data_IF_252851531660
#
_entry.id   IF_252851531660
#
_cell.length_a   1.000
_cell.length_b   1.000
_cell.length_c   1.000
_cell.angle_alpha   90.00
_cell.angle_beta   90.00
_cell.angle_gamma   90.00
#
_symmetry.space_group_name_H-M   'P 1'
#
loop_
_entity.id
_entity.type
_entity.pdbx_description
1 polymer ?
#
# COMPACT_ATOMS: atom_id res chain seq x y z
N UNK A 1 -16.51 -7.26 14.20
CA UNK A 1 -15.06 -6.14 14.01
C UNK A 1 -14.48 -5.41 15.29
N UNK A 2 -13.55 -5.44 15.32
CA UNK A 2 -12.46 -5.08 16.26
C UNK A 2 -11.62 -3.46 15.90
N UNK A 3 -11.49 -2.61 16.37
CA UNK A 3 -11.10 -1.28 16.65
C UNK A 3 -9.68 -1.26 17.58
N UNK A 4 -8.78 -0.83 17.56
CA UNK A 4 -7.23 -0.50 18.27
C UNK A 4 -7.42 0.63 18.35
N UNK A 5 -7.43 1.56 19.77
CA UNK A 5 -6.98 2.55 19.87
C UNK A 5 -5.77 2.92 20.72
N UNK A 6 -4.76 3.57 20.18
CA UNK A 6 -3.28 3.65 20.01
C UNK A 6 -3.15 4.82 21.44
N UNK A 7 -2.82 4.42 22.45
CA UNK A 7 -2.57 5.38 23.36
C UNK A 7 -0.90 5.26 23.59
N UNK A 8 -0.08 6.40 22.93
CA UNK A 8 1.10 7.14 24.31
C UNK A 8 1.30 7.53 25.11
N UNK A 9 1.66 7.11 25.76
CA UNK A 9 1.82 7.73 27.21
C UNK A 9 3.51 8.24 27.59
N UNK A 10 2.91 9.31 28.63
CA UNK A 10 4.78 9.33 28.83
C UNK A 10 4.11 10.72 30.38
N UNK A 11 4.12 10.58 31.25
CA UNK A 11 3.97 11.55 32.44
C UNK A 11 2.58 12.19 32.54
N UNK A 12 1.58 11.75 32.70
CA UNK A 12 0.27 12.07 32.59
C UNK A 12 -0.72 11.30 33.32
N UNK A 13 0.07 11.22 34.62
CA UNK A 13 -0.59 10.67 35.39
C UNK A 13 -1.82 11.24 36.19
N UNK A 14 -1.96 12.67 35.52
CA UNK A 14 -3.18 13.24 36.12
C UNK A 14 -4.77 13.07 35.48
N UNK A 15 -4.17 12.87 34.28
CA UNK A 15 -4.90 13.12 32.78
C UNK A 15 -5.57 11.58 32.28
N UNK A 16 -4.90 10.62 32.24
CA UNK A 16 -5.03 9.46 31.83
C UNK A 16 -5.79 8.32 32.06
N UNK A 17 -5.85 8.20 33.01
CA UNK A 17 -7.54 7.25 34.35
C UNK A 17 -8.72 8.00 33.70
N UNK A 18 -8.59 9.55 33.76
CA UNK A 18 -10.05 10.09 33.29
C UNK A 18 -10.64 9.81 31.81
N UNK A 19 -9.38 9.80 31.24
CA UNK A 19 -9.27 9.57 30.15
C UNK A 19 -9.25 8.01 29.07
N UNK A 20 -8.79 7.66 29.60
CA UNK A 20 -9.01 6.00 29.54
C UNK A 20 -10.47 5.38 30.01
N UNK A 21 -11.33 6.17 30.59
CA UNK A 21 -12.77 5.94 31.50
C UNK A 21 -13.59 6.70 30.21
N UNK A 22 -13.11 7.69 29.24
CA UNK A 22 -13.68 8.24 28.14
C UNK A 22 -13.82 7.52 27.13
N UNK A 23 -12.29 6.71 27.20
CA UNK A 23 -12.30 6.21 25.64
C UNK A 23 -13.21 4.62 25.67
N UNK A 24 -13.10 4.47 27.46
CA UNK A 24 -14.10 2.87 27.04
C UNK A 24 -15.58 3.13 27.05
N UNK A 25 -16.19 4.36 27.65
CA UNK A 25 -17.55 4.65 27.35
C UNK A 25 -17.68 5.56 26.07
N UNK A 26 -16.92 5.44 25.06
CA UNK A 26 -17.40 6.33 23.69
C UNK A 26 -17.79 5.62 22.87
N UNK A 27 -18.79 6.21 22.34
CA UNK A 27 -19.46 5.31 20.92
C UNK A 27 -18.56 4.50 19.90
N UNK A 28 -19.36 3.66 19.59
CA UNK A 28 -18.69 3.01 18.38
C UNK A 28 -19.88 2.63 17.41
N UNK A 29 -19.35 2.55 15.78
CA UNK A 29 -20.22 2.48 15.37
C UNK A 29 -20.47 0.52 15.39
N UNK A 30 -22.03 0.34 15.09
CA UNK A 30 -22.85 -1.13 15.17
C UNK A 30 -21.78 -1.97 15.21
N UNK A 31 -21.52 -3.29 15.78
CA UNK A 31 -21.10 -4.76 15.39
C UNK A 31 -19.32 -4.23 15.65
N UNK A 32 -18.99 -2.93 15.96
CA UNK A 32 -17.41 -3.09 16.43
C UNK A 32 -17.59 -3.20 17.87
N UNK A 33 -15.89 -3.36 18.75
CA UNK A 33 -15.60 -3.72 19.41
C UNK A 33 -14.64 -2.62 19.92
N UNK A 34 -14.18 -2.69 20.61
CA UNK A 34 -12.59 -1.80 20.83
C UNK A 34 -11.40 -2.94 21.88
N UNK A 35 -10.52 -2.37 21.34
CA UNK A 35 -8.91 -2.89 22.00
C UNK A 35 -8.46 -1.49 22.24
N UNK A 36 -7.91 -1.77 23.74
CA UNK A 36 -6.54 -0.28 24.19
C UNK A 36 -5.40 -0.49 24.10
N UNK A 37 -4.77 0.26 23.43
CA UNK A 37 -2.88 -0.27 23.53
C UNK A 37 -2.91 1.11 24.18
N UNK A 38 -2.06 0.93 25.47
CA UNK A 38 -1.30 1.88 25.91
C UNK A 38 0.12 1.43 26.25
N UNK A 39 0.96 2.22 25.35
CA UNK A 39 2.54 2.32 25.65
C UNK A 39 3.31 3.49 26.48
N UNK A 40 3.62 2.98 27.94
CA UNK A 40 4.02 4.00 28.36
C UNK A 40 5.41 4.21 27.71
N UNK A 41 6.04 5.16 27.59
CA UNK A 41 7.23 5.49 27.16
C UNK A 41 7.95 5.97 28.11
N UNK A 42 8.34 5.14 29.38
CA UNK A 42 9.23 5.38 30.23
C UNK A 42 8.87 6.59 31.59
N UNK A 43 7.49 6.71 32.08
CA UNK A 43 7.14 7.49 33.04
C UNK A 43 7.69 7.20 33.84
N UNK A 44 7.64 8.61 34.81
CA UNK A 44 8.53 8.91 35.94
C UNK A 44 7.57 8.90 37.08
N UNK A 45 6.55 9.49 36.91
CA UNK A 45 5.59 10.09 37.78
C UNK A 45 4.38 8.08 37.95
N UNK A 46 3.38 8.73 38.47
CA UNK A 46 1.97 7.60 38.63
C UNK A 46 1.35 6.81 37.30
N UNK A 47 1.89 7.52 36.69
CA UNK A 47 0.63 6.95 34.96
C UNK A 47 0.54 5.68 34.59
N UNK A 48 1.93 5.04 34.76
CA UNK A 48 1.35 3.88 34.67
C UNK A 48 0.65 2.92 35.95
N UNK A 49 0.54 3.32 37.35
CA UNK A 49 -0.24 3.07 38.61
C UNK A 49 -1.52 3.43 38.15
N UNK A 50 -1.97 4.59 37.36
CA UNK A 50 -3.19 5.10 37.15
C UNK A 50 -3.80 3.85 35.97
N UNK A 51 -2.89 3.96 35.02
CA UNK A 51 -3.27 2.64 33.93
C UNK A 51 -3.64 1.59 34.51
N UNK A 52 -2.90 1.00 35.31
CA UNK A 52 -3.09 -0.14 35.91
C UNK A 52 -4.25 -0.44 36.81
N UNK A 53 -5.13 0.81 37.37
CA UNK A 53 -6.33 0.55 38.21
C UNK A 53 -7.22 0.33 37.50
N UNK A 54 -7.37 1.23 36.23
CA UNK A 54 -8.74 1.44 35.25
C UNK A 54 -8.48 0.01 34.53
N UNK A 55 -6.95 -0.44 34.51
CA UNK A 55 -7.34 -2.25 33.89
C UNK A 55 -7.96 -3.32 34.63
N UNK A 56 -7.69 -3.00 36.12
CA UNK A 56 -8.21 -3.58 37.10
C UNK A 56 -9.76 -3.78 37.02
N UNK A 57 -10.28 -2.50 37.36
CA UNK A 57 -11.72 -2.31 36.67
C UNK A 57 -12.28 -2.73 35.32
N UNK A 58 -11.35 -2.48 34.51
CA UNK A 58 -12.26 -3.27 33.35
C UNK A 58 -10.93 -4.24 32.53
N UNK A 59 -11.36 -5.61 33.13
CA UNK A 59 -10.52 -6.61 32.61
C UNK A 59 -10.38 -6.73 31.31
N UNK A 60 -9.34 -7.15 30.77
CA UNK A 60 -9.49 -7.34 29.44
C UNK A 60 -9.46 -6.17 27.97
N UNK A 61 -9.53 -5.25 29.03
CA UNK A 61 -10.32 -3.96 27.99
C UNK A 61 -8.73 -3.17 27.37
N UNK A 62 -7.76 -3.20 28.29
CA UNK A 62 -6.26 -2.80 28.35
C UNK A 62 -5.38 -3.37 28.35
N UNK A 63 -4.49 -3.19 27.15
CA UNK A 63 -3.20 -4.07 26.77
C UNK A 63 -2.08 -2.86 27.42
N UNK A 64 -1.44 -2.82 28.73
CA UNK A 64 -0.48 -1.86 28.78
C UNK A 64 1.15 -2.33 28.53
N UNK A 65 1.98 -1.88 27.16
CA UNK A 65 3.58 -1.95 27.55
C UNK A 65 4.15 -0.95 28.12
N UNK A 66 4.95 -1.67 28.68
CA UNK A 66 6.06 -0.54 28.94
C UNK A 66 7.51 -0.21 28.29
N UNK A 67 8.11 0.72 27.94
CA UNK A 67 9.47 1.19 27.43
C UNK A 67 10.30 1.48 27.98
N UNK A 68 11.76 1.44 27.93
CA UNK A 68 12.44 1.89 29.00
C UNK A 68 13.88 1.72 28.17
N UNK A 69 14.47 2.76 28.12
CA UNK A 69 14.14 4.46 28.46
C UNK A 69 13.20 5.13 27.44
N UNK A 70 12.67 5.98 27.55
CA UNK A 70 11.88 6.97 26.91
C UNK A 70 12.91 6.96 25.28
N UNK A 71 11.78 6.94 24.78
CA UNK A 71 12.34 6.61 23.09
C UNK A 71 11.20 7.51 22.25
N UNK A 72 10.23 8.53 22.86
CA UNK A 72 9.45 9.63 21.99
C UNK A 72 8.08 9.13 21.78
N UNK A 73 6.99 9.82 21.66
CA UNK A 73 5.40 9.57 20.92
C UNK A 73 5.65 8.70 19.45
N UNK A 74 6.21 8.94 18.67
CA UNK A 74 6.76 7.82 17.26
C UNK A 74 7.23 6.38 17.79
N UNK A 75 8.13 5.93 18.65
CA UNK A 75 8.13 4.83 19.08
C UNK A 75 7.44 4.43 19.77
N UNK A 76 6.72 5.09 20.76
CA UNK A 76 5.25 4.28 21.58
C UNK A 76 4.16 4.13 20.75
N UNK A 77 3.82 4.99 19.61
CA UNK A 77 2.81 4.56 18.95
C UNK A 77 3.25 3.26 17.40
N UNK A 78 4.80 3.19 17.21
CA UNK A 78 5.14 2.12 16.52
C UNK A 78 5.42 0.93 17.33
N UNK A 79 5.21 0.86 17.89
CA UNK A 79 5.75 -0.31 19.10
C UNK A 79 3.63 -0.67 19.06
N UNK A 80 2.63 0.08 19.54
CA UNK A 80 1.28 0.43 19.36
C UNK A 80 0.83 -0.46 18.42
N UNK A 81 1.22 -0.37 16.91
CA UNK A 81 0.73 -0.49 15.79
C UNK A 81 1.42 -1.76 15.76
N UNK A 82 2.51 -2.55 16.13
CA UNK A 82 2.37 -3.72 16.25
C UNK A 82 1.80 -4.99 16.77
N UNK A 83 1.43 -4.37 18.02
CA UNK A 83 -0.12 -5.08 18.61
C UNK A 83 -1.37 -5.02 18.37
N UNK A 84 -1.60 -4.16 17.99
CA UNK A 84 -3.15 -3.67 16.69
C UNK A 84 -3.98 -4.69 16.15
N UNK A 85 -4.59 -5.73 16.47
CA UNK A 85 -5.34 -6.59 15.85
C UNK A 85 -7.09 -5.69 15.33
N UNK A 86 -6.92 -4.65 15.34
CA UNK A 86 -8.09 -4.31 14.95
C UNK A 86 -8.24 -4.32 13.45
N UNK A 87 -9.65 -4.39 13.08
CA UNK A 87 -9.39 -3.79 11.23
C UNK A 87 -8.86 -2.33 11.01
N UNK A 88 -9.16 -0.92 11.55
CA UNK A 88 -9.09 0.07 12.05
C UNK A 88 -8.13 0.50 13.30
N UNK A 89 -7.20 1.41 13.37
CA UNK A 89 -6.94 2.30 14.48
C UNK A 89 -6.94 3.23 14.63
N UNK A 90 -6.99 3.96 15.91
CA UNK A 90 -6.93 5.23 16.10
C UNK A 90 -5.76 5.88 17.19
N UNK A 91 -5.37 7.24 16.61
CA UNK A 91 -4.29 7.08 17.45
C UNK A 91 -4.95 8.17 18.37
N UNK A 92 -4.82 7.85 19.84
CA UNK A 92 -5.38 8.70 20.76
C UNK A 92 -4.18 9.51 22.28
N UNK A 93 -3.98 10.71 21.92
CA UNK A 93 -3.35 10.72 22.98
C UNK A 93 -3.78 11.04 24.43
N UNK A 94 -2.68 10.81 25.50
CA UNK A 94 -3.06 10.29 26.87
C UNK A 94 -4.08 11.53 27.54
N UNK A 95 -4.36 12.88 27.01
CA UNK A 95 -4.26 13.59 27.85
C UNK A 95 -6.01 13.85 27.73
N UNK A 96 -6.34 15.14 27.77
CA UNK A 96 -7.58 15.14 27.64
C UNK A 96 -8.25 16.10 26.43
N UNK A 97 -6.86 16.32 25.80
CA UNK A 97 -7.42 17.27 24.37
C UNK A 97 -8.65 17.08 23.33
N UNK A 98 -8.96 15.82 23.06
CA UNK A 98 -9.55 15.66 22.47
C UNK A 98 -10.54 14.84 22.91
N UNK A 99 -11.68 14.40 22.04
CA UNK A 99 -12.72 13.75 22.54
C UNK A 99 -12.86 12.28 22.16
N UNK A 100 -13.21 11.49 22.53
CA UNK A 100 -13.44 10.16 21.98
C UNK A 100 -15.00 9.57 21.42
N UNK A 101 -15.60 10.69 22.21
CA UNK A 101 -16.91 10.85 21.32
C UNK A 101 -17.30 10.93 19.91
N UNK A 102 -15.89 11.48 19.44
CA UNK A 102 -15.99 11.49 17.95
C UNK A 102 -15.04 10.31 16.89
N UNK A 103 -15.21 9.18 17.71
CA UNK A 103 -14.45 8.24 16.94
C UNK A 103 -15.43 7.26 15.61
N UNK A 104 -16.99 7.76 15.85
CA UNK A 104 -17.56 7.53 14.96
C UNK A 104 -17.42 8.44 13.24
N UNK A 105 -16.97 9.95 14.00
CA UNK A 105 -16.85 10.57 12.74
C UNK A 105 -15.51 10.40 12.16
N UNK A 106 -14.18 9.77 12.77
CA UNK A 106 -13.36 9.55 11.96
C UNK A 106 -13.52 8.48 11.25
N UNK A 107 -14.06 7.03 12.16
CA UNK A 107 -14.17 5.70 11.65
C UNK A 107 -15.20 5.74 9.92
N UNK A 108 -16.21 6.72 10.03
CA UNK A 108 -16.92 6.89 8.87
C UNK A 108 -16.59 6.12 7.85
N UNK A 109 -15.79 7.33 7.23
CA UNK A 109 -15.24 7.44 5.80
C UNK A 109 -14.44 5.40 5.54
N UNK A 110 -13.66 5.22 6.81
CA UNK A 110 -12.96 4.26 6.65
C UNK A 110 -13.90 2.51 6.67
N UNK A 111 -15.23 3.19 7.01
CA UNK A 111 -16.21 1.54 7.14
C UNK A 111 -16.63 1.45 5.93
N UNK A 112 -17.12 2.97 5.09
CA UNK A 112 -17.62 2.89 4.18
C UNK A 112 -16.81 2.56 2.84
N UNK A 113 -15.28 2.34 2.92
CA UNK A 113 -14.22 2.32 2.60
C UNK A 113 -13.94 3.41 1.25
N UNK A 114 -14.46 4.45 1.70
CA UNK A 114 -14.22 5.69 0.71
C UNK A 114 -12.47 6.26 1.28
N UNK A 115 -12.04 6.15 2.49
CA UNK A 115 -11.01 6.40 2.84
C UNK A 115 -9.83 5.46 3.25
N UNK A 116 -8.62 5.43 3.30
CA UNK A 116 -7.33 4.82 3.59
C UNK A 116 -6.98 5.43 4.71
N UNK A 117 -7.70 6.50 5.42
CA UNK A 117 -6.74 7.12 6.39
C UNK A 117 -7.95 8.49 6.62
N UNK A 118 -7.90 8.95 8.04
CA UNK A 118 -9.25 10.26 8.69
C UNK A 118 -8.27 11.22 9.32
N UNK A 119 -8.17 12.07 9.38
CA UNK A 119 -7.59 12.97 9.52
C UNK A 119 -8.72 13.59 10.57
N UNK A 120 -8.53 14.28 12.14
CA UNK A 120 -8.98 14.90 12.59
C UNK A 120 -8.77 16.10 11.98
N UNK A 121 -9.46 17.39 11.94
CA UNK A 121 -8.85 18.61 11.66
C UNK A 121 -9.80 19.71 12.57
N UNK A 122 -8.81 20.62 13.43
CA UNK A 122 -9.42 21.75 14.75
C UNK A 122 -9.40 22.69 13.81
N UNK A 123 -9.27 22.95 12.33
CA UNK A 123 -9.71 24.27 11.62
C UNK A 123 -10.66 23.85 10.64
N UNK A 124 -11.38 22.80 10.29
CA UNK A 124 -12.34 22.26 9.52
C UNK A 124 -13.46 22.86 10.93
N UNK A 125 -14.85 23.35 10.26
CA UNK A 125 -15.99 23.73 11.09
C UNK A 125 -17.24 22.92 11.29
N UNK A 126 -17.42 22.48 12.24
CA UNK A 126 -19.27 21.66 11.74
C UNK A 126 -19.61 22.61 12.87
N UNK A 127 -19.72 23.18 13.44
CA UNK A 127 -20.17 23.76 14.63
C UNK A 127 -19.12 24.70 15.87
N UNK A 128 -19.38 24.93 16.95
CA UNK A 128 -18.40 25.82 17.85
C UNK A 128 -17.07 24.90 18.11
N UNK A 129 -16.02 26.29 17.85
CA UNK A 129 -14.57 25.39 18.29
C UNK A 129 -13.84 26.83 19.21
N UNK A 130 -13.25 26.11 19.84
CA UNK A 130 -12.24 26.79 20.87
C UNK A 130 -11.15 27.75 19.82
N UNK A 131 -10.98 28.82 20.17
CA UNK A 131 -10.14 30.18 19.60
C UNK A 131 -8.83 29.67 20.18
N UNK A 132 -7.69 28.81 18.78
CA UNK A 132 -6.85 28.54 19.63
C UNK A 132 -5.66 29.73 19.88
N UNK A 133 -4.12 29.63 19.89
CA UNK A 133 -3.64 31.43 20.05
C UNK A 133 -3.05 31.24 18.69
N UNK A 134 -2.95 32.65 18.35
CA UNK A 134 -2.24 32.84 17.22
C UNK A 134 -1.09 32.19 16.60
N UNK A 135 0.22 32.52 17.26
CA UNK A 135 1.49 31.86 17.35
C UNK A 135 1.39 30.45 16.70
N UNK A 136 0.75 29.41 17.58
CA UNK A 136 0.48 28.34 17.26
C UNK A 136 -0.38 27.55 16.44
N UNK A 137 -1.08 28.65 16.12
CA UNK A 137 -2.06 28.46 14.62
C UNK A 137 -1.16 29.23 13.22
N UNK A 138 -0.76 29.80 13.15
CA UNK A 138 0.28 30.18 12.26
C UNK A 138 0.97 29.53 12.31
N UNK A 139 2.04 28.83 13.35
CA UNK A 139 2.78 27.60 12.78
C UNK A 139 2.23 26.16 12.55
N UNK A 140 1.21 25.89 12.79
CA UNK A 140 0.67 24.69 12.29
C UNK A 140 0.45 25.38 10.60
N UNK A 141 -0.21 26.01 10.29
CA UNK A 141 -0.30 26.40 8.85
C UNK A 141 0.58 26.54 8.40
N UNK A 142 1.71 27.05 8.36
CA UNK A 142 3.03 26.91 7.89
C UNK A 142 3.58 25.55 7.44
N UNK A 143 3.77 24.28 8.55
CA UNK A 143 4.10 23.40 8.65
C UNK A 143 2.89 22.23 7.80
N UNK A 144 1.85 22.49 7.97
CA UNK A 144 0.80 21.93 7.18
C UNK A 144 1.18 22.27 5.50
N UNK A 145 1.27 23.91 5.47
CA UNK A 145 1.34 24.44 3.87
C UNK A 145 2.41 23.01 3.30
N UNK A 146 3.30 23.40 4.13
CA UNK A 146 4.78 23.17 3.70
C UNK A 146 4.64 21.37 3.53
N UNK A 147 4.29 20.92 4.27
CA UNK A 147 3.93 19.31 4.15
C UNK A 147 3.04 18.85 2.83
N UNK A 148 1.56 19.68 2.55
CA UNK A 148 1.33 20.24 1.14
C UNK A 148 1.70 20.02 0.15
N UNK A 149 2.20 21.22 0.07
CA UNK A 149 3.78 21.06 -1.37
C UNK A 149 4.44 19.71 -1.41
N UNK A 150 5.26 19.05 -1.07
CA UNK A 150 6.21 18.01 -0.49
C UNK A 150 4.94 16.68 -0.81
N UNK A 151 3.72 16.99 -0.40
CA UNK A 151 2.88 15.95 -0.78
C UNK A 151 2.04 16.07 -1.66
N UNK A 152 1.45 16.63 -2.52
CA UNK A 152 0.71 17.40 -2.93
C UNK A 152 -0.53 16.93 -2.61
N UNK A 153 -0.71 17.76 -1.24
CA UNK A 153 -2.28 17.66 -0.67
C UNK A 153 -2.58 18.97 0.02
N UNK A 154 -4.09 18.35 0.09
CA UNK A 154 -4.53 20.17 0.35
C UNK A 154 -5.39 20.10 2.08
N UNK A 155 -4.69 19.05 2.74
CA UNK A 155 -5.11 19.32 4.14
C UNK A 155 -4.68 20.88 5.38
N UNK A 156 -6.01 20.76 5.93
CA UNK A 156 -5.67 21.67 6.88
C UNK A 156 -5.47 21.95 7.77
N UNK A 157 -5.12 20.42 8.76
CA UNK A 157 -4.28 20.50 9.60
C UNK A 157 -3.80 18.91 9.87
N UNK A 158 -1.96 18.94 9.73
CA UNK A 158 -1.15 18.15 9.88
C UNK A 158 -0.91 17.75 10.99
N UNK A 159 -0.63 18.46 11.65
CA UNK A 159 -0.14 18.51 13.10
C UNK A 159 -1.46 17.69 13.98
N UNK A 160 -2.14 17.49 13.56
CA UNK A 160 -4.00 16.85 14.53
C UNK A 160 -3.11 15.21 14.58
N UNK A 161 -3.27 15.28 16.43
CA UNK A 161 -2.92 13.78 16.95
C UNK A 161 -4.29 12.84 15.91
N UNK A 162 -5.63 12.99 16.14
CA UNK A 162 -6.68 12.34 16.18
C UNK A 162 -6.39 11.88 14.48
N UNK A 163 -5.78 10.94 14.25
CA UNK A 163 -5.61 9.84 12.56
C UNK A 163 -6.09 8.50 13.01
N UNK A 164 -7.47 8.31 12.48
CA UNK A 164 -7.70 6.74 12.10
C UNK A 164 -7.25 6.50 10.84
N UNK A 165 -7.02 5.06 10.56
CA UNK A 165 -6.42 4.32 9.32
C UNK A 165 -6.75 2.44 9.45
N UNK A 166 -6.61 2.45 8.06
CA UNK A 166 -6.82 1.04 8.01
C UNK A 166 -5.76 -0.08 8.53
N UNK A 167 -5.93 -0.50 9.60
CA UNK A 167 -4.51 -1.02 10.44
C UNK A 167 -3.78 -1.98 9.64
N UNK A 168 -4.07 -2.21 8.10
CA UNK A 168 -3.18 -3.57 7.03
C UNK A 168 -2.11 -2.22 6.57
N UNK A 169 -2.81 -0.74 6.22
CA UNK A 169 -2.21 0.25 5.57
C UNK A 169 -0.60 1.04 6.32
N UNK A 170 -1.32 1.30 7.79
CA UNK A 170 -0.74 1.51 9.16
C UNK A 170 0.62 0.55 9.64
N UNK A 171 0.34 -0.45 8.90
CA UNK A 171 1.14 -1.65 9.39
C UNK A 171 2.51 -1.57 8.66
N UNK A 172 2.24 -1.68 7.29
CA UNK A 172 3.02 -1.89 5.99
C UNK A 172 3.83 -0.22 5.76
N UNK A 173 3.85 0.85 6.36
CA UNK A 173 4.51 2.07 6.48
C UNK A 173 5.49 1.74 7.88
N UNK A 174 7.14 2.01 7.39
CA UNK A 174 7.84 1.96 8.39
C UNK A 174 7.80 3.66 8.89
N UNK A 175 7.73 3.51 10.31
CA UNK A 175 7.51 5.02 11.01
C UNK A 175 8.97 4.96 11.62
N UNK A 176 9.42 5.67 11.38
CA UNK A 176 11.00 6.46 11.66
C UNK A 176 11.15 6.95 12.64
N UNK A 177 10.67 7.78 12.71
CA UNK A 177 10.20 9.07 13.46
C UNK A 177 10.25 8.79 15.19
N UNK A 178 10.90 9.02 16.49
CA UNK A 178 10.95 8.85 17.35
C UNK A 178 9.98 9.78 18.59
N UNK A 179 10.11 10.79 17.97
CA UNK A 179 9.09 12.14 18.95
C UNK A 179 7.99 12.95 17.87
N UNK A 180 8.24 13.61 17.94
CA UNK A 180 6.78 14.38 16.93
C UNK A 180 6.39 15.05 15.43
N UNK A 181 7.85 14.04 15.30
CA UNK A 181 7.99 13.88 13.78
C UNK A 181 6.91 12.47 13.14
N UNK A 182 6.17 11.98 14.13
CA UNK A 182 5.25 10.92 13.39
C UNK A 182 4.68 11.90 12.70
N UNK A 183 3.48 12.81 12.60
CA UNK A 183 2.48 13.20 12.00
C UNK A 183 2.92 13.68 10.73
N UNK A 184 4.13 14.49 10.77
CA UNK A 184 4.80 14.60 9.14
C UNK A 184 4.86 13.68 8.24
N UNK A 185 5.82 12.47 8.99
CA UNK A 185 6.15 11.28 8.45
C UNK A 185 4.96 10.67 7.96
N UNK A 186 3.95 10.15 9.09
CA UNK A 186 2.93 9.51 8.09
C UNK A 186 2.00 9.83 7.34
N UNK A 187 1.69 11.76 7.21
CA UNK A 187 0.92 11.90 6.43
C UNK A 187 1.76 11.76 4.93
N UNK A 188 3.26 12.19 4.74
CA UNK A 188 4.17 12.34 3.67
C UNK A 188 4.20 10.87 3.09
N UNK A 189 4.49 9.81 3.57
CA UNK A 189 4.12 8.76 3.67
C UNK A 189 2.64 8.04 2.70
N UNK A 190 1.77 8.34 3.24
CA UNK A 190 0.55 7.78 2.99
C UNK A 190 0.25 8.77 1.44
N UNK A 191 0.84 10.04 1.42
CA UNK A 191 0.39 10.82 0.05
C UNK A 191 1.19 10.14 -1.09
N UNK A 192 2.94 9.32 -0.71
CA UNK A 192 3.51 8.49 -1.55
C UNK A 192 3.24 7.14 -2.10
N UNK A 193 2.34 6.78 -1.18
CA UNK A 193 1.64 6.01 -1.46
C UNK A 193 0.27 6.27 -1.83
N UNK A 194 -0.12 7.06 -2.47
CA UNK A 194 -1.44 7.56 -2.80
C UNK A 194 -2.92 6.92 -2.08
N UNK A 195 -2.70 6.95 -0.65
CA UNK A 195 -3.33 6.42 -0.03
C UNK A 195 -4.83 7.81 0.12
N UNK A 196 -6.09 7.39 -0.03
CA UNK A 196 -6.61 8.20 -0.27
C UNK A 196 -7.20 8.28 1.69
N UNK A 197 -6.99 10.09 1.67
CA UNK A 197 -7.01 10.73 3.09
C UNK A 197 -8.41 11.56 2.70
N UNK A 198 -8.90 11.54 3.92
CA UNK A 198 -10.27 12.63 4.36
C UNK A 198 -9.61 13.46 5.59
N UNK A 199 -10.53 14.53 5.66
CA UNK A 199 -10.23 15.49 6.84
C UNK A 199 -11.99 15.47 7.67
N UNK A 200 -12.28 14.99 8.69
CA UNK A 200 -13.17 15.59 9.53
C UNK A 200 -13.04 16.31 10.50
N UNK A 201 -14.13 17.65 10.94
CA UNK A 201 -14.07 18.30 12.33
C UNK A 201 -14.07 17.94 13.26
N UNK A 202 -13.48 17.76 14.19
CA UNK A 202 -13.27 17.54 15.24
C UNK A 202 -13.49 18.99 16.78
N UNK A 203 -13.39 18.71 17.49
CA UNK A 203 -13.24 19.57 19.08
C UNK A 203 -11.69 19.12 19.38
N UNK A 204 -11.67 20.17 19.83
CA UNK A 204 -9.84 20.58 20.42
C UNK A 204 -10.00 21.31 21.70
N UNK A 205 -9.62 20.80 22.74
CA UNK A 205 -10.12 21.54 23.75
C UNK A 205 -8.04 21.85 24.93
N UNK A 206 -7.23 22.36 23.62
CA UNK A 206 -5.97 22.67 23.96
C UNK A 206 -5.39 22.65 25.26
N UNK A 207 -4.64 22.41 25.89
CA UNK A 207 -4.12 23.01 27.31
C UNK A 207 -3.19 24.92 27.32
N UNK A 208 -3.64 25.00 28.39
CA UNK A 208 -2.68 26.59 28.16
C UNK A 208 -1.07 26.27 28.63
N UNK A 209 -0.09 26.85 28.86
CA UNK A 209 0.90 27.26 29.07
C UNK A 209 1.36 26.61 30.08
N UNK A 210 0.37 27.02 31.09
CA UNK A 210 0.04 27.25 32.66
C UNK A 210 0.33 25.70 33.05
N UNK A 211 -1.01 25.01 31.99
CA UNK A 211 -1.46 23.80 32.16
C UNK A 211 -0.29 22.47 31.67
N UNK A 212 0.89 22.84 31.65
CA UNK A 212 2.13 22.01 30.92
C UNK A 212 2.30 21.63 29.25
N UNK A 213 1.58 22.79 28.73
CA UNK A 213 1.85 22.31 27.17
C UNK A 213 3.42 22.27 26.94
N UNK A 214 3.55 20.80 26.60
CA UNK A 214 5.07 20.60 26.52
C UNK A 214 5.85 20.55 25.11
N UNK A 215 4.96 21.36 23.85
CA UNK A 215 5.26 21.54 22.45
C UNK A 215 5.81 22.83 22.61
N UNK A 216 7.11 22.92 21.80
CA UNK A 216 7.98 24.14 21.55
C UNK A 216 8.65 24.24 20.15
N UNK A 217 9.35 25.43 20.31
CA UNK A 217 9.89 25.91 18.88
C UNK A 217 10.97 24.89 18.70
N UNK A 218 11.31 23.94 19.42
CA UNK A 218 12.38 22.85 19.24
C UNK A 218 11.64 21.80 18.06
N UNK A 219 10.63 21.52 18.77
CA UNK A 219 9.64 20.17 17.67
C UNK A 219 9.12 20.85 16.56
N UNK A 220 8.74 22.02 16.53
CA UNK A 220 8.17 22.21 14.90
C UNK A 220 9.45 22.63 14.16
N UNK A 221 10.53 22.52 14.46
CA UNK A 221 12.27 22.37 13.89
C UNK A 221 12.50 21.03 13.54
N UNK A 222 12.00 20.03 14.21
CA UNK A 222 12.33 18.76 14.24
C UNK A 222 11.19 18.66 12.78
N UNK A 223 10.05 18.86 13.34
CA UNK A 223 8.68 18.86 12.06
C UNK A 223 9.52 19.24 10.60
N UNK A 224 9.92 20.13 10.63
CA UNK A 224 10.54 20.58 9.43
C UNK A 224 11.55 20.01 8.76
N UNK A 225 12.49 19.59 9.75
CA UNK A 225 13.41 18.57 8.96
C UNK A 225 12.53 16.89 8.52
N UNK A 226 12.05 16.52 9.29
CA UNK A 226 11.00 15.41 9.43
C UNK A 226 10.49 15.57 7.84
N UNK A 227 9.97 16.54 7.47
CA UNK A 227 8.92 17.04 6.27
C UNK A 227 10.41 16.61 5.31
N UNK A 228 11.15 17.70 4.91
CA UNK A 228 11.97 17.33 4.07
C UNK A 228 13.05 15.96 3.80
N UNK A 229 13.22 15.50 5.47
CA UNK A 229 13.64 14.04 5.00
C UNK A 229 12.92 13.01 4.54
N UNK A 230 11.88 13.44 4.61
CA UNK A 230 10.50 11.96 4.50
C UNK A 230 10.07 12.22 3.24
N UNK A 231 9.95 13.53 2.83
CA UNK A 231 9.75 14.14 1.37
C UNK A 231 11.07 13.77 -0.01
N UNK A 232 12.46 13.72 0.51
CA UNK A 232 12.62 12.89 -0.42
C UNK A 232 13.66 11.40 -0.37
N UNK A 233 12.95 10.84 0.86
CA UNK A 233 12.76 9.62 1.30
C UNK A 233 12.35 8.64 0.26
N UNK A 234 12.54 7.45 0.30
CA UNK A 234 12.23 6.27 -0.60
C UNK A 234 11.33 5.33 0.54
N UNK A 235 11.88 5.51 1.53
CA UNK A 235 11.48 4.85 3.13
C UNK A 235 9.51 4.57 3.16
N UNK A 236 9.15 3.93 2.10
CA UNK A 236 7.43 3.98 2.50
C UNK A 236 7.15 2.51 2.58
N UNK A 237 7.54 1.69 2.44
CA UNK A 237 6.89 0.09 2.84
C UNK A 237 8.34 -0.51 3.85
N UNK A 238 7.68 -1.83 4.42
CA UNK A 238 8.34 -2.11 5.77
C UNK A 238 9.25 -3.18 4.47
N UNK A 239 8.34 -3.92 3.95
CA UNK A 239 8.79 -4.76 3.27
C UNK A 239 9.26 -4.65 1.43
N UNK A 240 10.99 -4.86 1.24
CA UNK A 240 11.52 -4.73 -0.10
C UNK A 240 10.56 -4.65 -1.36
N UNK A 241 10.52 -5.97 -1.43
CA UNK A 241 9.36 -6.70 -2.53
C UNK A 241 8.41 -5.33 -3.24
N UNK A 242 7.96 -4.94 -1.64
CA UNK A 242 6.54 -3.94 -1.86
C UNK A 242 6.97 -2.48 -2.42
N UNK A 243 8.46 -2.40 -2.45
CA UNK A 243 9.31 -1.19 -3.17
C UNK A 243 9.24 -1.39 -4.55
N UNK A 244 9.82 -2.04 -5.39
CA UNK A 244 9.78 -2.47 -6.29
C UNK A 244 8.34 -2.30 -7.78
N UNK A 245 7.92 -3.36 -7.05
CA UNK A 245 5.83 -3.25 -7.62
C UNK A 245 5.68 -1.94 -7.69
N UNK A 246 5.87 -1.37 -6.53
CA UNK A 246 5.26 0.32 -6.17
C UNK A 246 6.33 1.35 -7.42
N UNK A 247 7.42 0.71 -7.24
CA UNK A 247 8.74 1.78 -8.20
C UNK A 247 8.29 1.67 -9.80
N UNK A 248 7.75 0.16 -10.02
CA UNK A 248 7.08 0.17 -11.27
C UNK A 248 5.43 0.96 -11.71
N UNK A 249 4.66 1.14 -10.61
CA UNK A 249 4.13 1.98 -10.59
C UNK A 249 4.17 3.59 -11.09
N UNK A 250 5.34 4.22 -10.64
CA UNK A 250 5.54 5.46 -10.82
C UNK A 250 6.14 5.35 -12.44
N UNK A 251 5.90 4.43 -13.02
CA UNK A 251 6.63 4.82 -14.71
C UNK A 251 5.08 3.82 -15.62
N UNK A 252 4.40 5.14 -15.95
CA UNK A 252 3.10 5.16 -16.35
C UNK A 252 2.81 4.94 -17.82
N UNK A 253 4.52 5.83 -18.41
CA UNK A 253 4.23 5.34 -19.84
C UNK A 253 4.85 4.21 -20.43
N UNK A 254 5.62 3.31 -19.75
CA UNK A 254 5.98 2.00 -19.35
C UNK A 254 5.03 1.34 -19.41
N UNK A 255 4.14 1.22 -18.70
CA UNK A 255 3.26 0.73 -18.08
C UNK A 255 1.73 0.47 -19.17
N UNK A 256 1.20 1.77 -20.08
CA UNK A 256 0.60 2.11 -21.09
C UNK A 256 2.01 1.49 -22.46
N UNK A 257 2.99 1.44 -22.59
CA UNK A 257 3.49 0.70 -23.79
C UNK A 257 2.42 -0.93 -23.91
N UNK A 258 3.30 -1.43 -22.59
CA UNK A 258 3.12 -2.93 -22.37
C UNK A 258 1.62 -2.71 -22.61
N UNK A 259 0.47 -1.90 -21.85
CA UNK A 259 -0.70 -2.27 -22.60
C UNK A 259 -1.21 -2.14 -23.74
N UNK A 260 -0.64 -1.48 -24.72
CA UNK A 260 -0.36 -0.77 -25.46
C UNK A 260 -0.18 -2.56 -26.65
N UNK A 261 0.83 -2.88 -25.79
CA UNK A 261 1.73 -4.36 -26.57
C UNK A 261 0.52 -5.35 -26.89
N UNK A 262 0.11 -5.56 -26.06
CA UNK A 262 -1.07 -6.69 -25.68
C UNK A 262 -2.24 -6.63 -26.27
N UNK A 263 -2.86 -5.27 -26.23
CA UNK A 263 -4.14 -4.94 -26.34
C UNK A 263 -4.95 -5.24 -27.76
N UNK A 264 -4.39 -5.67 -28.90
CA UNK A 264 -4.68 -6.53 -29.63
C UNK A 264 -5.16 -7.94 -29.37
N UNK A 265 -4.82 -8.46 -28.29
CA UNK A 265 -5.18 -9.96 -27.88
C UNK A 265 -5.94 -10.08 -26.66
N UNK A 266 -6.64 -8.82 -26.28
CA UNK A 266 -7.39 -9.21 -25.14
C UNK A 266 -9.00 -8.89 -25.59
N UNK A 267 -9.57 -10.25 -25.10
CA UNK A 267 -11.09 -10.08 -25.69
C UNK A 267 -12.02 -9.65 -24.60
N UNK A 268 -13.23 -9.81 -24.36
CA UNK A 268 -14.22 -8.97 -23.59
C UNK A 268 -14.27 -9.43 -21.86
N UNK A 269 -13.55 -10.83 -21.78
CA UNK A 269 -13.98 -11.46 -20.32
C UNK A 269 -12.48 -11.70 -20.06
N UNK A 270 -11.86 -11.01 -19.07
CA UNK A 270 -10.57 -10.93 -19.04
C UNK A 270 -10.28 -11.71 -17.53
N UNK A 271 -9.06 -12.19 -16.96
CA UNK A 271 -9.01 -12.57 -16.03
C UNK A 271 -7.43 -11.84 -15.96
N UNK A 272 -6.96 -11.47 -14.84
CA UNK A 272 -5.46 -10.73 -14.92
C UNK A 272 -4.92 -11.75 -14.05
N UNK A 273 -3.66 -12.27 -14.00
CA UNK A 273 -3.02 -13.65 -12.67
C UNK A 273 -1.79 -12.43 -12.24
N UNK A 274 -1.83 -11.99 -11.28
CA UNK A 274 -0.86 -11.22 -10.27
C UNK A 274 -1.33 -9.93 -10.97
N UNK A 275 -2.20 -9.10 -11.02
CA UNK A 275 -2.69 -8.01 -10.89
C UNK A 275 -2.18 -6.85 -9.81
N UNK A 276 -1.48 -7.23 -9.00
CA UNK A 276 -0.75 -6.65 -7.92
C UNK A 276 -1.43 -5.16 -7.68
N UNK A 277 -1.04 -3.96 -7.55
CA UNK A 277 -1.76 -2.50 -6.99
C UNK A 277 -2.84 -2.23 -8.16
N UNK A 278 -2.68 -2.87 -9.34
CA UNK A 278 -3.51 -2.78 -10.57
C UNK A 278 -2.77 -1.36 -11.58
N UNK A 279 -1.37 -1.73 -11.66
CA UNK A 279 -1.02 -0.57 -12.62
C UNK A 279 -1.51 -0.98 -13.97
N UNK A 280 -1.69 -2.20 -14.61
CA UNK A 280 -1.99 -2.88 -16.03
C UNK A 280 -3.52 -2.72 -15.83
N UNK A 281 -4.14 -3.29 -14.95
CA UNK A 281 -5.68 -3.26 -14.67
C UNK A 281 -6.19 -2.19 -15.13
N UNK A 282 -6.00 -1.35 -14.42
CA UNK A 282 -6.79 0.34 -14.74
C UNK A 282 -6.64 0.52 -16.43
N UNK A 283 -5.04 -0.22 -17.30
CA UNK A 283 -5.30 0.49 -18.50
C UNK A 283 -6.29 -0.80 -19.63
N UNK A 284 -6.21 -1.96 -19.48
CA UNK A 284 -6.74 -2.82 -19.58
C UNK A 284 -8.38 -3.34 -19.41
N UNK A 285 -8.78 -2.50 -18.69
CA UNK A 285 -10.57 -3.02 -18.29
C UNK A 285 -11.41 -2.08 -18.99
N UNK A 286 -10.97 -1.08 -19.84
CA UNK A 286 -11.52 -0.29 -20.24
C UNK A 286 -11.85 -1.00 -21.61
N UNK A 287 -13.46 -1.14 -21.82
CA UNK A 287 -14.23 -1.50 -23.23
C UNK A 287 -13.73 -2.89 -22.62
N UNK A 288 -14.45 -3.80 -21.43
CA UNK A 288 -14.44 -5.37 -20.82
C UNK A 288 -15.33 -5.19 -20.55
N UNK A 289 -16.67 -6.64 -21.02
CA UNK A 289 -17.54 -6.63 -20.28
C UNK A 289 -17.58 -7.50 -18.85
N UNK A 290 -16.04 -8.32 -18.68
CA UNK A 290 -16.04 -8.74 -17.34
C UNK A 290 -14.33 -8.83 -17.10
N UNK A 291 -14.11 -8.39 -15.90
CA UNK A 291 -12.66 -8.01 -15.21
C UNK A 291 -12.22 -8.44 -14.21
N UNK A 292 -11.52 -9.64 -14.49
CA UNK A 292 -11.38 -9.95 -12.86
C UNK A 292 -9.71 -10.17 -12.53
N UNK A 293 -9.30 -9.64 -11.50
CA UNK A 293 -8.14 -9.06 -11.35
C UNK A 293 -7.61 -10.00 -10.29
N UNK A 294 -6.78 -10.84 -9.99
CA UNK A 294 -6.28 -11.68 -9.58
C UNK A 294 -5.21 -12.19 -8.65
N UNK A 295 -4.97 -12.06 -7.36
CA UNK A 295 -3.10 -11.76 -7.12
C UNK A 295 -3.40 -13.11 -5.75
N UNK A 296 -2.08 -13.39 -5.10
CA UNK A 296 -2.41 -14.33 -4.04
C UNK A 296 -1.99 -13.26 -2.83
N UNK A 297 -1.60 -11.98 -3.06
CA UNK A 297 -1.41 -11.06 -1.77
C UNK A 297 -3.25 -9.95 -1.41
N UNK A 298 -3.92 -10.34 -0.60
CA UNK A 298 -4.93 -10.10 -0.14
C UNK A 298 -4.67 -8.24 -0.39
N UNK A 299 -3.90 -8.34 0.75
CA UNK A 299 -3.43 -6.81 0.22
C UNK A 299 -3.48 -5.89 -0.62
N UNK A 300 -2.31 -6.34 -1.48
CA UNK A 300 -2.43 -5.80 -2.88
C UNK A 300 -4.28 -5.63 -3.76
N UNK A 301 -5.07 -6.70 -3.42
CA UNK A 301 -6.22 -6.55 -4.40
C UNK A 301 -6.95 -5.64 -3.66
N UNK A 302 -6.73 -5.37 -1.87
CA UNK A 302 -7.42 -3.98 -1.48
C UNK A 302 -7.31 -3.01 -1.84
N UNK A 303 -6.34 -3.04 -1.91
CA UNK A 303 -5.43 -1.35 -2.76
C UNK A 303 -6.22 -0.80 -3.93
N UNK A 304 -5.83 -2.15 -5.01
CA UNK A 304 -6.75 -2.15 -6.27
C UNK A 304 -8.17 -1.58 -6.14
N UNK A 305 -8.81 -2.49 -5.03
CA UNK A 305 -10.27 -2.42 -5.10
C UNK A 305 -10.39 -0.87 -4.54
N UNK A 306 -9.86 -0.49 -3.69
CA UNK A 306 -9.83 1.37 -3.39
C UNK A 306 -9.27 2.17 -4.41
N UNK A 307 -8.56 1.78 -5.03
CA UNK A 307 -8.18 2.81 -6.42
C UNK A 307 -8.89 2.72 -7.51
N UNK A 308 -9.91 1.99 -7.45
CA UNK A 308 -11.14 1.30 -8.93
C UNK A 308 -12.17 1.02 -8.25
N UNK A 309 -12.50 1.39 -7.56
CA UNK A 309 -13.84 1.11 -6.61
C UNK A 309 -15.08 1.27 -7.33
N UNK A 310 -14.94 2.37 -8.20
CA UNK A 310 -16.34 2.60 -9.08
C UNK A 310 -16.43 1.97 -10.09
N UNK A 311 -15.62 1.06 -10.51
CA UNK A 311 -15.72 0.07 -11.35
C UNK A 311 -16.42 -1.03 -11.78
N UNK A 312 -17.75 -0.76 -11.94
CA UNK A 312 -18.74 -2.19 -11.79
C UNK A 312 -18.53 -3.30 -12.90
N UNK A 313 -17.64 -3.14 -13.42
CA UNK A 313 -16.88 -4.54 -14.34
C UNK A 313 -15.79 -5.43 -13.73
N UNK A 314 -15.14 -4.72 -12.36
CA UNK A 314 -14.02 -4.69 -12.06
C UNK A 314 -14.55 -6.02 -10.88
N UNK A 315 -14.29 -7.47 -10.44
CA UNK A 315 -13.76 -8.10 -9.51
C UNK A 315 -12.54 -8.37 -9.34
N UNK A 316 -12.57 -8.40 -7.76
CA UNK A 316 -11.00 -8.79 -7.18
C UNK A 316 -11.09 -10.31 -6.43
N UNK A 317 -10.03 -11.26 -6.90
CA UNK A 317 -10.10 -12.65 -6.19
C UNK A 317 -8.79 -13.23 -5.82
N UNK A 318 -8.86 -13.54 -4.79
CA UNK A 318 -7.54 -14.12 -4.32
C UNK A 318 -7.46 -15.23 -4.74
N UNK A 319 -6.26 -15.36 -5.87
CA UNK A 319 -6.45 -16.54 -6.18
C UNK A 319 -4.03 -16.94 -6.78
N UNK A 320 -3.78 -18.18 -6.09
CA UNK A 320 -3.05 -18.64 -6.65
C UNK A 320 -2.72 -19.72 -7.63
N UNK A 321 -2.10 -19.32 -8.73
CA UNK A 321 -2.27 -19.40 -9.74
C UNK A 321 -1.50 -21.31 -10.31
N UNK A 322 -1.09 -21.50 -9.30
CA UNK A 322 -0.25 -23.00 -9.14
C UNK A 322 -1.24 -23.70 -8.48
N UNK A 323 -2.18 -23.57 -7.76
CA UNK A 323 -3.82 -24.30 -6.93
C UNK A 323 -4.75 -24.65 -8.01
N UNK A 324 -4.83 -25.97 -8.37
CA UNK A 324 -5.84 -26.34 -9.30
C UNK A 324 -7.12 -25.78 -8.72
N UNK A 325 -7.37 -26.18 -7.35
CA UNK A 325 -8.87 -26.30 -6.98
C UNK A 325 -9.23 -24.73 -6.76
N UNK A 326 -8.44 -23.17 -7.01
CA UNK A 326 -9.09 -22.50 -7.17
C UNK A 326 -9.59 -22.05 -8.70
N UNK A 327 -9.30 -23.05 -9.32
CA UNK A 327 -9.77 -22.19 -10.82
C UNK A 327 -11.22 -22.72 -11.35
N UNK A 328 -11.72 -23.71 -10.87
CA UNK A 328 -13.42 -24.51 -11.46
C UNK A 328 -13.90 -23.59 -11.10
N UNK A 329 -14.27 -21.91 -10.68
CA UNK A 329 -15.07 -21.05 -11.02
C UNK A 329 -14.82 -20.62 -12.22
N UNK A 330 -13.72 -20.04 -12.74
CA UNK A 330 -13.34 -19.51 -13.96
C UNK A 330 -13.52 -20.80 -15.43
N UNK A 331 -13.60 -21.66 -15.42
CA UNK A 331 -13.60 -23.01 -15.99
C UNK A 331 -14.42 -22.92 -17.18
N UNK A 332 -13.83 -22.34 -18.48
CA UNK A 332 -14.27 -22.60 -19.90
C UNK A 332 -14.78 -20.72 -20.13
N UNK A 333 -14.68 -19.92 -19.18
CA UNK A 333 -15.30 -18.48 -19.17
C UNK A 333 -14.92 -17.56 -19.71
N UNK A 334 -13.25 -17.80 -19.78
CA UNK A 334 -12.55 -16.47 -19.88
C UNK A 334 -11.92 -15.64 -21.35
N UNK A 335 -12.05 -15.00 -21.98
CA UNK A 335 -11.79 -14.87 -23.18
C UNK A 335 -10.17 -14.75 -23.62
N UNK A 336 -9.61 -14.07 -22.71
CA UNK A 336 -8.30 -13.74 -22.15
C UNK A 336 -7.92 -13.95 -20.82
N UNK A 337 -6.78 -15.02 -20.45
CA UNK A 337 -6.04 -14.91 -19.45
C UNK A 337 -4.82 -14.36 -19.79
N UNK A 338 -4.69 -12.91 -18.76
CA UNK A 338 -3.38 -12.41 -18.73
C UNK A 338 -1.90 -12.20 -17.97
N UNK A 339 -1.26 -13.05 -18.02
CA UNK A 339 -0.28 -13.37 -16.31
C UNK A 339 1.22 -12.90 -17.08
N UNK A 340 1.50 -11.68 -16.49
CA UNK A 340 2.57 -10.41 -16.30
C UNK A 340 3.60 -10.79 -15.60
N UNK A 341 4.92 -11.27 -15.77
CA UNK A 341 5.70 -11.00 -14.88
C UNK A 341 5.15 -12.06 -13.39
N UNK A 342 4.86 -13.22 -13.58
CA UNK A 342 4.50 -13.68 -11.97
C UNK A 342 4.66 -15.47 -12.66
N UNK A 343 4.86 -16.09 -13.95
CA UNK A 343 5.19 -17.35 -13.86
C UNK A 343 6.60 -17.91 -13.75
N UNK A 344 7.65 -16.74 -13.44
CA UNK A 344 8.73 -16.75 -13.10
C UNK A 344 8.74 -17.04 -11.56
N UNK A 345 7.81 -16.83 -11.06
CA UNK A 345 7.90 -16.75 -9.35
C UNK A 345 7.59 -18.41 -9.17
N UNK A 346 6.53 -18.90 -9.92
CA UNK A 346 5.89 -20.17 -9.68
C UNK A 346 7.02 -21.20 -10.19
N UNK A 347 7.13 -22.34 -9.17
CA UNK A 347 7.87 -23.40 -9.11
C UNK A 347 7.45 -24.38 -10.16
N UNK A 348 6.08 -24.93 -10.06
CA UNK A 348 5.26 -25.36 -11.26
C UNK A 348 5.15 -24.81 -12.19
N UNK A 349 5.60 -23.80 -13.29
CA UNK A 349 4.96 -23.16 -13.91
C UNK A 349 4.53 -23.89 -15.34
N UNK A 350 4.60 -25.32 -15.33
CA UNK A 350 3.71 -25.93 -16.27
C UNK A 350 2.34 -26.58 -15.61
N UNK A 351 2.33 -26.66 -14.05
CA UNK A 351 1.05 -26.87 -13.65
C UNK A 351 0.15 -25.71 -13.86
N UNK A 352 0.57 -24.36 -13.05
CA UNK A 352 -0.15 -23.05 -13.95
C UNK A 352 -0.37 -22.69 -15.21
N UNK A 353 0.37 -23.33 -16.12
CA UNK A 353 0.06 -22.54 -17.68
C UNK A 353 -1.28 -23.73 -17.81
N UNK A 354 -1.63 -25.07 -17.55
CA UNK A 354 -2.52 -25.74 -17.02
C UNK A 354 -3.73 -25.37 -16.83
N UNK A 355 -3.56 -24.55 -15.48
CA UNK A 355 -4.50 -24.30 -14.97
C UNK A 355 -4.93 -23.01 -15.58
N UNK A 356 -4.65 -22.06 -16.05
CA UNK A 356 -4.43 -20.78 -17.21
C UNK A 356 -5.43 -21.05 -18.40
N UNK A 357 -5.19 -22.59 -18.95
CA UNK A 357 -5.55 -23.38 -20.09
C UNK A 357 -6.76 -23.30 -19.69
N UNK A 358 -6.89 -24.04 -18.07
CA UNK A 358 -8.37 -24.24 -17.82
C UNK A 358 -9.52 -23.47 -17.96
N UNK A 359 -9.00 -21.95 -17.46
CA UNK A 359 -10.19 -20.77 -17.35
C UNK A 359 -10.67 -20.43 -19.02
N UNK A 360 -9.69 -20.64 -19.66
CA UNK A 360 -9.55 -19.85 -20.96
C UNK A 360 -11.20 -20.85 -21.31
N UNK A 361 -11.77 -20.16 -22.07
CA UNK A 361 -12.93 -20.86 -23.55
C UNK A 361 -11.75 -21.27 -24.80
N UNK A 362 -12.68 -21.99 -25.22
CA UNK A 362 -12.11 -22.77 -26.62
C UNK A 362 -11.93 -21.11 -27.41
N UNK A 363 -10.93 -21.34 -28.05
CA UNK A 363 -10.49 -20.06 -29.17
C UNK A 363 -10.15 -19.05 -27.72
N UNK A 364 -9.99 -19.32 -26.57
CA UNK A 364 -9.62 -18.53 -25.76
C UNK A 364 -8.46 -18.06 -25.57
N UNK A 365 -7.34 -16.98 -25.76
CA UNK A 365 -6.32 -16.57 -25.86
C UNK A 365 -5.63 -16.35 -24.11
N UNK A 366 -4.38 -17.21 -23.70
CA UNK A 366 -3.54 -16.66 -22.85
C UNK A 366 -2.40 -15.54 -23.24
N UNK A 367 -1.76 -14.60 -22.66
CA UNK A 367 -0.98 -13.71 -22.61
C UNK A 367 0.39 -13.72 -21.34
N UNK A 368 1.11 -14.22 -21.88
CA UNK A 368 1.96 -14.16 -21.18
C UNK A 368 3.71 -13.89 -20.95
N UNK A 369 3.75 -13.13 -20.17
CA UNK A 369 4.55 -12.17 -20.16
C UNK A 369 6.15 -12.04 -18.95
N UNK A 370 6.90 -12.85 -19.58
CA UNK A 370 8.11 -13.28 -18.72
C UNK A 370 9.70 -12.34 -18.82
N UNK A 371 10.41 -12.57 -18.21
CA UNK A 371 11.45 -11.99 -17.89
C UNK A 371 12.78 -12.85 -19.09
N UNK A 372 13.52 -12.35 -20.44
CA UNK A 372 14.37 -13.02 -21.19
C UNK A 372 15.86 -13.47 -21.05
N UNK A 373 16.00 -14.38 -20.82
CA UNK A 373 17.55 -14.63 -21.26
C UNK A 373 17.92 -14.96 -19.65
N UNK A 374 18.15 -16.30 -19.45
CA UNK A 374 18.77 -16.56 -17.86
C UNK A 374 20.33 -15.94 -17.71
N UNK A 375 21.31 -15.83 -18.82
CA UNK A 375 22.56 -15.25 -18.92
C UNK A 375 22.64 -14.18 -18.73
N UNK A 376 21.38 -12.98 -18.27
CA UNK A 376 21.13 -11.69 -17.57
C UNK A 376 21.05 -12.02 -16.28
N UNK A 377 20.72 -13.42 -15.32
CA UNK A 377 20.19 -13.37 -14.35
C UNK A 377 21.09 -12.96 -13.43
N UNK A 378 20.69 -11.75 -12.77
CA UNK A 378 21.47 -11.61 -11.44
C UNK A 378 20.81 -11.38 -10.22
N UNK A 379 21.37 -9.80 -9.55
CA UNK A 379 20.56 -9.79 -8.25
C UNK A 379 19.82 -8.94 -7.74
N UNK A 380 18.91 -7.92 -9.23
CA UNK A 380 17.89 -7.58 -9.31
C UNK A 380 16.63 -9.36 -9.28
N UNK A 381 16.88 -9.76 -10.51
CA UNK A 381 16.04 -11.42 -10.19
C UNK A 381 16.28 -11.44 -8.74
N UNK A 382 16.86 -11.89 -8.31
CA UNK A 382 16.91 -12.43 -6.72
C UNK A 382 16.38 -11.65 -5.87
N UNK A 383 16.49 -10.36 -6.06
CA UNK A 383 15.62 -9.12 -5.21
C UNK A 383 14.36 -9.05 -5.22
N UNK A 384 13.89 -9.78 -6.77
CA UNK A 384 12.53 -9.97 -6.66
C UNK A 384 12.09 -10.85 -6.81
N UNK A 385 12.58 -12.30 -5.85
CA UNK A 385 12.35 -13.69 -5.99
C UNK A 385 12.15 -14.50 -7.42
N UNK A 386 12.91 -13.81 -8.68
CA UNK A 386 12.52 -14.64 -9.79
C UNK A 386 12.78 -15.96 -9.38
N UNK A 387 12.82 -16.95 -9.79
CA UNK A 387 13.18 -18.23 -10.27
C UNK A 387 14.37 -18.92 -11.21
N UNK A 388 13.56 -18.21 -12.45
CA UNK A 388 14.00 -18.16 -13.55
C UNK A 388 14.10 -17.16 -14.46
N UNK A 389 14.75 -17.26 -15.96
CA UNK A 389 14.32 -16.38 -16.74
C UNK A 389 14.02 -17.73 -18.09
N UNK A 390 13.09 -17.22 -19.33
CA UNK A 390 13.31 -17.96 -20.03
C UNK A 390 13.75 -17.56 -21.08
N UNK A 391 14.22 -18.63 -21.93
CA UNK A 391 14.29 -18.22 -23.67
C UNK A 391 12.87 -18.49 -24.44
N UNK A 392 13.13 -17.99 -25.89
CA UNK A 392 11.96 -17.92 -26.70
C UNK A 392 11.74 -19.31 -27.05
N UNK A 393 12.34 -20.15 -27.41
CA UNK A 393 11.93 -21.48 -26.73
C UNK A 393 11.57 -22.37 -26.12
N UNK A 394 12.15 -22.01 -25.42
CA UNK A 394 11.51 -22.78 -23.47
C UNK A 394 10.28 -21.96 -23.37
N UNK A 395 10.28 -21.18 -23.41
CA UNK A 395 8.16 -20.63 -23.00
C UNK A 395 7.70 -20.75 -23.89
N UNK A 396 7.87 -21.09 -25.14
CA UNK A 396 6.94 -21.80 -26.86
C UNK A 396 7.06 -23.33 -26.18
N UNK A 397 7.75 -24.01 -25.59
CA UNK A 397 7.62 -25.21 -25.54
C UNK A 397 7.10 -25.32 -24.12
N UNK A 398 7.63 -24.97 -22.93
CA UNK A 398 6.20 -24.56 -21.63
C UNK A 398 4.53 -24.64 -22.00
N UNK A 399 4.43 -23.31 -23.29
CA UNK A 399 3.05 -23.61 -23.42
C UNK A 399 2.29 -24.76 -24.20
N UNK A 400 3.19 -25.11 -25.27
CA UNK A 400 2.44 -26.30 -25.75
C UNK A 400 2.99 -27.39 -25.08
N UNK A 401 3.68 -27.65 -23.96
CA UNK A 401 3.31 -28.49 -22.74
C UNK A 401 1.90 -28.55 -22.38
N UNK A 402 1.43 -27.68 -22.04
CA UNK A 402 0.77 -26.80 -21.66
C UNK A 402 -0.85 -27.36 -22.33
N UNK A 403 -0.59 -27.95 -23.45
CA UNK A 403 -2.04 -27.56 -25.07
C UNK A 403 -1.97 -26.74 -24.97
N UNK A 404 -1.39 -25.56 -25.51
CA UNK A 404 -1.42 -24.12 -26.06
C UNK A 404 -1.10 -24.04 -27.72
N UNK A 405 -1.55 -24.08 -28.41
CA UNK A 405 -1.21 -23.62 -30.13
C UNK A 405 -0.06 -22.35 -30.00
N UNK A 406 0.64 -22.07 -29.85
CA UNK A 406 1.61 -20.79 -29.59
C UNK A 406 1.65 -19.95 -31.06
N UNK A 407 0.55 -18.52 -31.41
CA UNK A 407 0.25 -17.93 -31.82
C UNK A 407 1.19 -17.29 -32.08
N UNK A 408 1.86 -16.70 -31.40
CA UNK A 408 3.06 -15.63 -31.74
C UNK A 408 4.08 -15.54 -30.49
N UNK A 409 5.22 -15.13 -30.53
CA UNK A 409 6.15 -14.45 -29.50
C UNK A 409 6.66 -13.28 -29.86
N UNK A 410 6.55 -12.12 -28.77
CA UNK A 410 7.19 -10.80 -29.15
C UNK A 410 8.05 -10.37 -28.38
N UNK A 411 8.90 -10.00 -28.79
CA UNK A 411 10.08 -9.32 -27.82
C UNK A 411 10.03 -7.58 -27.60
N UNK A 412 10.33 -7.69 -26.19
CA UNK A 412 9.65 -6.81 -25.48
C UNK A 412 10.59 -6.15 -24.81
N UNK A 413 10.87 -5.17 -25.16
CA UNK A 413 11.69 -3.99 -23.53
C UNK A 413 13.73 -4.57 -24.53
N UNK A 414 13.87 -3.89 -25.33
CA UNK A 414 15.48 -4.00 -25.64
C UNK A 414 16.23 -3.00 -24.85
N UNK A 415 15.00 -1.82 -24.70
CA UNK A 415 15.74 -0.30 -24.67
C UNK A 415 16.28 -0.60 -22.89
N UNK A 416 15.54 -1.61 -21.91
CA UNK A 416 16.10 -1.27 -20.71
C UNK A 416 17.50 -2.62 -20.36
N UNK A 417 17.64 -2.97 -21.17
CA UNK A 417 18.65 -4.28 -21.11
C UNK A 417 20.44 -3.75 -20.49
N UNK A 418 20.52 -3.26 -21.11
CA UNK A 418 22.09 -2.23 -20.49
C UNK A 418 22.15 -1.68 -19.51
N UNK A 419 20.47 -1.08 -19.06
CA UNK A 419 20.27 -0.02 -17.63
C UNK A 419 20.23 -1.55 -16.71
N UNK A 420 19.57 -2.56 -16.77
CA UNK A 420 19.29 -4.01 -16.35
C UNK A 420 20.45 -4.69 -15.76
N UNK A 421 21.64 -4.88 -16.79
CA UNK A 421 23.06 -5.85 -17.08
C UNK A 421 23.67 -4.79 -16.02
N UNK A 422 23.83 -3.30 -16.42
CA UNK A 422 24.70 -2.12 -15.32
C UNK A 422 24.47 -2.27 -13.97
N UNK A 423 22.78 -2.32 -13.67
CA UNK A 423 22.69 -2.15 -12.26
C UNK A 423 23.14 -3.51 -11.17
N UNK A 424 22.46 -4.62 -12.24
CA UNK A 424 22.20 -5.95 -11.84
C UNK A 424 23.56 -6.84 -11.26
N UNK A 425 24.17 -6.45 -12.75
CA UNK A 425 25.46 -7.57 -13.09
C UNK A 425 26.94 -6.81 -12.20
N UNK A 426 26.81 -5.61 -13.16
CA UNK A 426 28.14 -4.81 -12.78
C UNK A 426 28.22 -3.84 -11.19
N UNK A 427 27.14 -3.25 -11.00
CA UNK A 427 27.17 -2.83 -9.93
C UNK A 427 26.24 -3.23 -8.63
N UNK A 428 25.83 -4.70 -8.58
CA UNK A 428 25.31 -5.45 -7.73
C UNK A 428 24.63 -5.00 -7.10
N UNK A 429 23.65 -3.96 -7.30
CA UNK A 429 22.47 -3.45 -7.00
C UNK A 429 21.13 -3.94 -7.01
N UNK A 430 20.34 -4.03 -5.59
CA UNK A 430 19.14 -4.91 -5.10
C UNK A 430 18.00 -3.95 -5.30
N UNK A 431 18.42 -2.80 -6.33
CA UNK A 431 16.88 -1.65 -6.37
C UNK A 431 17.76 -1.06 -7.25
N UNK A 432 16.31 -0.58 -7.65
CA UNK A 432 16.43 0.25 -9.37
C UNK A 432 16.11 2.12 -8.66
N UNK A 433 16.60 3.11 -8.51
CA UNK A 433 16.15 3.82 -8.43
C UNK A 433 15.18 5.07 -8.81
N UNK A 434 14.25 5.34 -8.26
CA UNK A 434 12.96 6.28 -8.87
C UNK A 434 13.02 7.09 -9.71
N UNK A 435 14.66 7.74 -9.55
CA UNK A 435 14.95 8.82 -10.94
C UNK A 435 15.54 8.07 -11.80
N UNK A 436 15.72 7.07 -11.71
CA UNK A 436 16.37 6.20 -12.75
C UNK A 436 14.93 6.14 -13.86
N UNK A 437 14.20 5.26 -12.96
CA UNK A 437 13.25 4.75 -13.35
C UNK A 437 11.76 5.91 -14.08
N UNK A 438 12.25 6.98 -13.60
CA UNK A 438 11.41 8.14 -13.98
C UNK A 438 11.86 9.11 -15.32
N UNK A 439 13.51 8.92 -15.39
CA UNK A 439 13.98 8.93 -16.80
C UNK A 439 14.30 8.06 -17.51
N UNK A 440 13.77 6.91 -17.53
CA UNK A 440 13.43 5.71 -18.94
C UNK A 440 12.63 6.10 -19.11
N UNK A 441 10.91 6.41 -17.81
CA UNK A 441 9.35 6.31 -18.45
C UNK A 441 9.64 7.53 -19.25
N UNK A 442 10.17 8.95 -18.63
CA UNK A 442 10.09 9.99 -19.78
C UNK A 442 10.52 10.07 -21.23
N UNK A 443 11.39 8.66 -21.89
CA UNK A 443 11.92 8.46 -22.95
C UNK A 443 11.50 7.30 -23.50
N UNK A 444 10.19 7.09 -22.60
CA UNK A 444 9.34 5.39 -23.79
C UNK A 444 9.10 6.01 -24.87
N UNK A 445 8.65 7.22 -25.38
CA UNK A 445 7.78 7.37 -26.57
C UNK A 445 9.20 7.04 -27.67
N UNK A 446 10.98 7.28 -27.20
CA UNK A 446 11.96 7.22 -28.24
C UNK A 446 12.21 5.68 -28.09
N UNK A 447 12.28 4.95 -26.54
CA UNK A 447 12.44 3.55 -27.16
C UNK A 447 11.42 2.92 -27.85
N UNK A 448 10.38 3.16 -27.52
CA UNK A 448 9.15 2.44 -28.27
C UNK A 448 9.44 1.85 -30.08
N UNK A 449 9.88 3.70 -30.03
CA UNK A 449 10.56 3.67 -31.56
C UNK A 449 11.27 2.73 -32.22
N UNK A 450 12.65 2.64 -31.26
CA UNK A 450 14.22 2.03 -31.92
C UNK A 450 13.96 0.80 -31.35
N UNK A 451 12.84 0.22 -30.11
CA UNK A 451 13.45 -0.68 -29.61
C UNK A 451 13.62 -2.13 -30.25
N UNK A 452 12.66 -2.50 -31.44
CA UNK A 452 13.20 -3.08 -32.36
C UNK A 452 14.12 -3.01 -33.41
N UNK A 453 14.81 -2.01 -33.54
CA UNK A 453 16.14 -1.75 -34.69
C UNK A 453 17.85 -2.09 -33.02
N UNK A 454 17.23 -2.18 -31.58
CA UNK A 454 18.23 -2.24 -31.31
C UNK A 454 19.02 -4.10 -31.35
N UNK A 455 20.02 -4.16 -31.01
CA UNK A 455 20.87 -5.12 -32.02
C UNK A 455 20.67 -6.38 -30.74
N UNK A 456 20.42 -6.25 -29.33
CA UNK A 456 20.88 -7.25 -28.23
C UNK A 456 19.42 -7.85 -28.11
N UNK A 457 19.50 -8.73 -27.55
CA UNK A 457 17.93 -9.30 -27.11
C UNK A 457 17.38 -8.64 -26.19
N UNK A 458 15.61 -8.91 -26.03
CA UNK A 458 15.15 -7.80 -25.00
C UNK A 458 15.04 -8.34 -23.81
N UNK A 459 14.43 -7.66 -22.56
CA UNK A 459 14.64 -7.91 -21.10
C UNK A 459 13.35 -8.52 -20.95
N UNK A 460 12.29 -8.80 -21.84
CA UNK A 460 11.25 -9.70 -21.62
C UNK A 460 10.54 -10.34 -22.98
N UNK A 461 9.75 -11.01 -22.94
CA UNK A 461 8.93 -12.03 -23.98
C UNK A 461 7.90 -12.07 -23.93
N UNK A 462 7.32 -12.04 -24.73
CA UNK A 462 5.30 -11.93 -24.41
C UNK A 462 5.01 -12.95 -25.27
N UNK A 463 4.77 -13.99 -25.00
CA UNK A 463 3.93 -14.99 -25.91
C UNK A 463 2.13 -15.06 -25.48
N UNK A 464 1.97 -15.32 -26.40
CA UNK A 464 -0.22 -15.62 -27.33
C UNK A 464 -0.07 -16.72 -27.57
N UNK A 465 -0.73 -17.43 -26.52
CA UNK A 465 -1.21 -18.93 -26.48
C UNK A 465 -2.68 -18.93 -27.19
N UNK A 466 -2.99 -20.12 -28.01
CA UNK A 466 -4.71 -20.20 -28.16
C UNK A 466 -5.05 -21.41 -27.55
N UNK A 467 -6.09 -21.75 -27.03
CA UNK A 467 -6.74 -22.59 -26.80
C UNK A 467 -7.57 -23.49 -27.95
N UNK A 468 -6.97 -24.47 -28.06
CA UNK A 468 -7.67 -24.55 -29.39
C UNK A 468 -8.97 -25.83 -28.82
N UNK A 469 -10.48 -25.66 -29.91
CA UNK A 469 -11.02 -26.56 -29.45
C UNK A 469 -10.79 -27.94 -29.07
N UNK A 470 -11.52 -28.54 -28.03
CA UNK A 470 -11.25 -30.33 -28.08
C UNK A 470 -11.93 -30.58 -29.62
N UNK A 471 -10.61 -31.21 -30.46
CA UNK A 471 -11.59 -32.27 -31.16
C UNK A 471 -12.70 -33.21 -30.79
N UNK A 472 -13.39 -33.08 -30.64
CA UNK A 472 -14.76 -34.12 -30.81
C UNK A 472 -14.17 -34.82 -31.23
N UNK A 473 -13.22 -36.28 -31.66
CA UNK A 473 -13.22 -37.14 -32.07
C UNK A 473 -14.36 -38.26 -31.72
N UNK A 474 -15.25 -37.91 -32.81
CA UNK A 474 -16.32 -38.71 -33.24
C UNK A 474 -16.24 -40.29 -32.90
#
# INVERSE_FOLDING_TARGET
MKISILVPLYNEEEFVAALLERVIAAPLPDGFEREIIVVDDGSTDASVEEVEAVAEKYPGAICLLKTTPNQGKGAAIRRAIGEARGEFCIVQDADLEYNPNEYPKLLGPLIDGRADAVFGSRFLTSGERRVLYFWHSLANHLLTGMCNVFADLNLTDMETCYKAFRTSLLRSIPVRSQRFGFEPEITIKLAKRQARIYETPISYSGRTYEEGKKIGLKDAFEAFWVILKTALSNDIYLAKDKDILDAFASAPNFNRWMADTIQPYIGKRVLEIGAGMGNLTRLLLAGRKRYVATDIDCEHLERLKSRLSERPRLETVVLNAADPEGHDEFGGQMDTVVCLNVLEHIPDDLGALRNIRCMLREGGRAVILVPEGQRIFNSLDEELGHMRRYSEDQLRQRMTDAGFNVEKVLRFNRASRPGWWLNGTILKRRTISRLQLKNFDRLVWLWRRIDNSLPWSPTSIIAIGIKEPSNSLG
#
